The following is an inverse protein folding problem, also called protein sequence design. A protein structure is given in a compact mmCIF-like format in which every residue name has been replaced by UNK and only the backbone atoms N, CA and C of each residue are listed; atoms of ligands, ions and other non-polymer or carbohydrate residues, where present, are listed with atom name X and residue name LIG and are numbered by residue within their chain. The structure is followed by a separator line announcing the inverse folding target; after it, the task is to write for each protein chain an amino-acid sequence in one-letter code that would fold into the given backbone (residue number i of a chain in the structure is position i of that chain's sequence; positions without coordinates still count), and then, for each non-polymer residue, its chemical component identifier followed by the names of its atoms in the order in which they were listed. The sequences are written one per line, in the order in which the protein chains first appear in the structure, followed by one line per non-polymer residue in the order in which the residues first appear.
data_IF_240167210062
#
_entry.id   IF_240167210062
#
_cell.length_a   1.000
_cell.length_b   1.000
_cell.length_c   1.000
_cell.angle_alpha   90.00
_cell.angle_beta   90.00
_cell.angle_gamma   90.00
#
_symmetry.space_group_name_H-M   'P 1'
#
loop_
_entity.id
_entity.type
_entity.pdbx_description
1 polymer ?
#
# COMPACT_ATOMS: atom_id res chain seq x y z
N UNK A 1 -21.74 -11.44 -31.94
CA UNK A 1 -21.08 -10.21 -30.51
C UNK A 1 -22.34 -10.99 -29.55
N UNK A 2 -21.48 -10.79 -28.12
CA UNK A 2 -22.26 -11.30 -26.98
C UNK A 2 -22.96 -10.41 -26.46
N UNK A 3 -24.23 -10.46 -25.42
CA UNK A 3 -25.30 -9.94 -24.98
C UNK A 3 -24.91 -10.30 -23.19
N UNK A 4 -24.01 -9.03 -22.96
CA UNK A 4 -23.44 -8.69 -21.23
C UNK A 4 -25.00 -8.43 -20.55
N UNK A 5 -24.67 -9.32 -19.03
CA UNK A 5 -25.82 -9.05 -17.92
C UNK A 5 -26.02 -7.44 -17.71
N UNK A 6 -25.14 -6.78 -17.78
CA UNK A 6 -24.63 -5.57 -17.73
C UNK A 6 -25.56 -4.48 -18.79
N UNK A 7 -26.66 -4.08 -18.14
CA UNK A 7 -27.88 -2.86 -18.69
C UNK A 7 -26.92 -1.50 -18.76
N UNK A 8 -27.07 -1.12 -20.40
CA UNK A 8 -26.78 0.23 -20.36
C UNK A 8 -27.41 1.28 -19.55
N UNK A 9 -26.81 2.54 -19.13
CA UNK A 9 -27.41 3.27 -18.58
C UNK A 9 -28.72 4.16 -19.55
N UNK A 10 -28.15 4.21 -20.74
CA UNK A 10 -29.05 5.03 -21.47
C UNK A 10 -29.73 4.28 -22.67
N UNK A 11 -29.57 3.64 -23.03
CA UNK A 11 -30.52 2.67 -24.10
C UNK A 11 -31.34 1.66 -22.88
N UNK A 12 -31.33 1.20 -21.92
CA UNK A 12 -31.61 0.66 -20.81
C UNK A 12 -32.04 -0.72 -21.41
N UNK A 13 -31.00 -1.45 -22.45
CA UNK A 13 -30.92 -2.68 -22.78
C UNK A 13 -29.61 -3.17 -22.55
N UNK A 14 -29.29 -4.78 -23.02
CA UNK A 14 -28.13 -5.21 -22.31
C UNK A 14 -27.43 -4.98 -23.39
N UNK A 15 -25.89 -4.47 -22.52
CA UNK A 15 -25.07 -4.41 -23.80
C UNK A 15 -24.28 -5.18 -24.32
N UNK A 16 -24.00 -5.28 -25.58
CA UNK A 16 -23.95 -6.07 -26.31
C UNK A 16 -22.06 -5.79 -26.60
N UNK A 17 -21.33 -6.77 -26.79
CA UNK A 17 -19.66 -6.26 -26.92
C UNK A 17 -19.03 -7.55 -27.74
N UNK A 18 -18.22 -7.00 -28.57
CA UNK A 18 -17.67 -8.55 -29.75
C UNK A 18 -17.22 -9.31 -28.68
N UNK A 19 -16.94 -10.59 -28.77
CA UNK A 19 -15.75 -11.54 -28.10
C UNK A 19 -14.40 -11.59 -28.02
N UNK A 20 -14.13 -10.54 -29.20
CA UNK A 20 -12.70 -10.15 -28.62
C UNK A 20 -12.06 -9.18 -27.86
N UNK A 21 -13.02 -7.94 -27.71
CA UNK A 21 -13.25 -7.42 -26.73
C UNK A 21 -13.31 -7.85 -25.11
N UNK A 22 -14.36 -8.70 -24.99
CA UNK A 22 -14.64 -9.60 -24.33
C UNK A 22 -13.15 -10.69 -22.93
N UNK A 23 -12.47 -11.51 -24.21
CA UNK A 23 -11.60 -12.07 -24.05
C UNK A 23 -10.58 -11.05 -23.69
N UNK A 24 -10.15 -10.26 -24.33
CA UNK A 24 -8.81 -9.20 -24.12
C UNK A 24 -9.12 -8.33 -22.89
N UNK A 25 -10.01 -8.04 -22.10
CA UNK A 25 -10.22 -7.49 -21.21
C UNK A 25 -10.32 -8.47 -20.15
N UNK A 26 -10.42 -9.43 -20.08
CA UNK A 26 -10.53 -10.40 -19.32
C UNK A 26 -9.17 -10.83 -18.61
N UNK A 27 -8.07 -11.12 -19.87
CA UNK A 27 -6.46 -11.27 -19.93
C UNK A 27 -5.76 -10.13 -19.30
N UNK A 28 -6.01 -8.88 -19.80
CA UNK A 28 -5.03 -7.41 -19.17
C UNK A 28 -6.36 -7.28 -18.16
N UNK A 29 -7.26 -8.03 -17.52
CA UNK A 29 -7.40 -7.37 -16.18
C UNK A 29 -7.30 -8.30 -15.05
N UNK A 30 -6.40 -9.21 -15.36
CA UNK A 30 -5.56 -10.13 -14.83
C UNK A 30 -3.93 -9.28 -14.34
N UNK A 31 -3.72 -8.44 -15.19
CA UNK A 31 -2.41 -7.60 -15.41
C UNK A 31 -2.35 -7.02 -14.30
N UNK A 32 -3.78 -6.05 -14.36
CA UNK A 32 -4.25 -4.54 -14.03
C UNK A 32 -4.01 -4.97 -12.24
N UNK A 33 -5.15 -6.68 -11.70
CA UNK A 33 -5.11 -6.92 -10.16
C UNK A 33 -3.61 -7.16 -9.83
N UNK A 34 -3.05 -7.42 -10.76
CA UNK A 34 -1.36 -8.22 -10.03
C UNK A 34 -0.93 -6.37 -9.85
N UNK A 35 -0.60 -5.60 -10.48
CA UNK A 35 -0.16 -4.48 -10.21
C UNK A 35 -0.94 -3.79 -9.13
N UNK A 36 -2.39 -3.55 -8.25
CA UNK A 36 -3.07 -2.87 -7.84
C UNK A 36 -2.51 -3.62 -6.62
N UNK A 37 -2.72 -5.16 -6.73
CA UNK A 37 -1.88 -5.78 -5.39
C UNK A 37 -0.50 -5.80 -4.88
N UNK A 38 0.30 -5.41 -5.75
CA UNK A 38 1.63 -5.49 -5.41
C UNK A 38 1.78 -3.74 -4.80
N UNK A 39 0.79 -2.67 -5.50
CA UNK A 39 0.97 -1.75 -5.06
C UNK A 39 0.47 -1.40 -4.02
N UNK A 40 -0.40 -1.98 -3.50
CA UNK A 40 -0.44 -2.35 -1.63
C UNK A 40 0.40 -2.43 -0.69
N UNK A 41 1.58 -3.09 -1.01
CA UNK A 41 2.30 -3.11 -0.04
C UNK A 41 3.92 -2.26 -0.52
N UNK A 42 3.62 -1.68 -1.64
CA UNK A 42 4.63 -1.02 -2.23
C UNK A 42 5.84 -0.31 -1.09
N UNK A 43 6.71 -0.80 -0.93
CA UNK A 43 7.68 0.55 -0.10
C UNK A 43 8.56 0.71 -1.06
N UNK A 44 8.97 1.07 -1.68
CA UNK A 44 9.45 2.03 -3.06
C UNK A 44 9.50 3.41 -2.76
N UNK A 45 10.93 4.45 -2.15
CA UNK A 45 10.95 5.73 -2.05
C UNK A 45 11.54 5.98 -3.53
N UNK A 46 11.63 7.70 -3.47
CA UNK A 46 12.21 8.65 -4.34
C UNK A 46 13.87 8.09 -3.80
N UNK A 47 14.34 7.94 -5.34
CA UNK A 47 15.62 7.67 -4.75
C UNK A 47 16.84 8.34 -6.60
N UNK A 48 18.13 8.29 -6.29
CA UNK A 48 18.44 9.03 -7.55
C UNK A 48 19.11 7.54 -8.51
N UNK A 49 19.10 6.46 -7.90
CA UNK A 49 19.70 5.40 -7.98
C UNK A 49 18.66 4.87 -8.95
N UNK A 50 18.41 4.50 -10.30
CA UNK A 50 17.01 3.67 -10.80
C UNK A 50 16.85 2.09 -10.29
N UNK A 51 18.31 1.69 -10.35
CA UNK A 51 17.89 0.23 -10.49
C UNK A 51 17.65 -0.31 -8.98
N UNK A 52 17.36 0.70 -8.18
CA UNK A 52 16.88 0.17 -7.07
C UNK A 52 15.05 0.31 -7.10
N UNK A 53 14.73 0.91 -7.73
CA UNK A 53 13.33 1.08 -8.19
C UNK A 53 13.17 -0.34 -8.99
N UNK A 54 13.95 -1.49 -9.94
CA UNK A 54 13.95 -2.29 -10.36
C UNK A 54 13.94 -3.55 -9.30
N UNK A 55 14.93 -3.57 -8.50
CA UNK A 55 14.77 -4.67 -7.38
C UNK A 55 13.59 -4.35 -6.35
N UNK A 56 13.08 -3.71 -5.54
CA UNK A 56 11.94 -3.57 -5.26
C UNK A 56 10.54 -3.67 -5.58
N UNK A 57 10.47 -3.49 -7.16
CA UNK A 57 9.57 -4.23 -7.65
C UNK A 57 9.82 -5.51 -8.30
N UNK A 58 10.77 -5.94 -8.41
CA UNK A 58 11.33 -7.57 -8.62
C UNK A 58 10.83 -8.32 -7.00
N UNK A 59 11.14 -7.78 -6.13
CA UNK A 59 10.47 -8.25 -5.02
C UNK A 59 9.24 -8.30 -4.84
N UNK A 60 8.25 -7.18 -4.97
CA UNK A 60 7.39 -7.54 -5.03
C UNK A 60 6.71 -8.20 -6.14
N UNK A 61 7.08 -8.53 -6.96
CA UNK A 61 6.65 -9.91 -7.60
C UNK A 61 7.01 -11.21 -7.65
N UNK A 62 7.81 -11.50 -6.60
CA UNK A 62 8.40 -12.71 -6.00
C UNK A 62 7.65 -12.83 -4.87
N UNK A 63 7.34 -11.51 -4.36
CA UNK A 63 6.33 -12.16 -3.08
C UNK A 63 4.73 -12.36 -3.32
N UNK A 64 4.32 -11.73 -4.45
CA UNK A 64 2.57 -11.65 -5.08
C UNK A 64 3.33 -13.71 -5.49
N UNK A 65 3.94 -13.75 -6.41
CA UNK A 65 4.05 -15.46 -6.82
C UNK A 65 4.34 -16.71 -5.63
N UNK A 66 4.96 -16.00 -4.31
CA UNK A 66 4.92 -17.06 -3.14
C UNK A 66 3.97 -16.78 -2.77
N UNK A 67 2.83 -15.98 -2.72
CA UNK A 67 1.59 -15.72 -2.01
C UNK A 67 0.53 -16.29 -2.49
N UNK A 68 0.71 -16.68 -4.02
CA UNK A 68 0.18 -17.59 -5.32
C UNK A 68 0.23 -19.40 -5.09
N UNK A 69 1.60 -19.35 -4.61
CA UNK A 69 1.78 -20.53 -4.32
C UNK A 69 1.63 -21.26 -2.92
N UNK A 70 1.85 -20.14 -1.90
CA UNK A 70 0.57 -20.74 -0.78
C UNK A 70 -0.56 -20.89 -0.96
N UNK A 71 -1.10 -20.30 -1.58
CA UNK A 71 -2.41 -20.37 -1.97
C UNK A 71 -2.98 -21.92 -2.54
N UNK A 72 -1.88 -22.41 -3.32
CA UNK A 72 -1.98 -23.68 -4.19
C UNK A 72 -2.02 -24.62 -3.34
N UNK A 73 -0.63 -24.36 -1.93
CA UNK A 73 -0.79 -25.14 -1.11
C UNK A 73 -1.51 -25.26 0.07
N UNK A 74 -1.80 -24.41 0.33
CA UNK A 74 -2.92 -24.45 1.90
C UNK A 74 -4.56 -24.05 1.61
N UNK A 75 -5.37 -24.59 2.67
CA UNK A 75 -6.60 -24.38 2.40
C UNK A 75 -7.02 -23.04 2.73
N UNK A 76 -6.24 -22.45 3.75
CA UNK A 76 -6.59 -20.78 4.43
C UNK A 76 -6.47 -20.06 3.21
N UNK A 77 -7.48 -19.27 3.49
CA UNK A 77 -7.23 -18.21 2.02
C UNK A 77 -6.71 -17.34 3.16
N UNK A 78 -6.07 -16.18 2.82
CA UNK A 78 -4.72 -15.27 3.49
C UNK A 78 -5.53 -14.09 2.52
N UNK A 79 -5.23 -13.02 2.82
CA UNK A 79 -5.30 -11.83 1.89
C UNK A 79 -3.79 -11.41 1.81
N UNK A 80 -3.50 -11.23 0.04
CA UNK A 80 -2.04 -10.74 0.48
C UNK A 80 -1.39 -10.06 1.24
N UNK A 81 -1.53 -8.91 1.57
CA UNK A 81 -1.27 -7.43 2.71
C UNK A 81 -0.94 -8.50 4.17
N UNK A 82 -1.80 -9.12 4.49
CA UNK A 82 -1.95 -10.21 5.61
C UNK A 82 -0.26 -11.42 5.51
N UNK A 83 -0.31 -12.39 4.38
CA UNK A 83 0.73 -12.89 3.67
C UNK A 83 2.05 -11.98 4.40
N UNK A 84 2.02 -10.64 3.51
CA UNK A 84 3.39 -9.99 3.35
C UNK A 84 3.51 -9.69 4.73
N UNK A 85 2.87 -9.28 5.79
CA UNK A 85 3.33 -8.94 7.33
C UNK A 85 3.52 -9.89 7.54
N UNK A 86 2.99 -11.43 7.41
CA UNK A 86 3.28 -12.81 8.53
C UNK A 86 5.24 -12.66 7.62
N UNK A 87 4.86 -12.76 6.67
CA UNK A 87 6.35 -13.04 6.27
C UNK A 87 7.21 -12.04 6.56
N UNK A 88 7.16 -10.91 6.92
CA UNK A 88 8.21 -9.75 7.68
C UNK A 88 8.29 -10.28 8.99
N UNK A 89 7.21 -10.84 9.54
CA UNK A 89 7.32 -11.08 10.96
C UNK A 89 8.51 -12.02 11.09
N UNK A 90 8.21 -12.63 10.42
CA UNK A 90 9.23 -14.09 10.28
C UNK A 90 10.32 -14.15 10.26
N UNK A 91 10.82 -12.89 8.60
CA UNK A 91 12.36 -12.65 8.62
C UNK A 91 12.73 -11.79 10.08
N UNK A 92 11.82 -11.18 10.56
CA UNK A 92 12.34 -10.16 11.88
C UNK A 92 12.62 -11.15 12.88
N UNK A 93 12.02 -12.09 12.98
CA UNK A 93 12.08 -13.13 14.30
C UNK A 93 13.12 -13.99 14.03
N UNK A 94 13.85 -14.45 12.51
CA UNK A 94 14.75 -15.41 12.46
C UNK A 94 15.94 -14.84 11.99
N UNK A 95 15.85 -13.47 11.97
CA UNK A 95 17.07 -12.44 11.46
C UNK A 95 16.92 -10.80 12.14
N UNK A 96 17.55 -11.28 13.69
CA UNK A 96 16.93 -10.04 14.66
C UNK A 96 18.41 -8.91 14.00
N UNK A 97 17.82 -7.97 14.29
CA UNK A 97 19.02 -6.75 13.70
C UNK A 97 20.13 -6.61 14.50
N UNK A 98 21.09 -6.92 13.88
CA UNK A 98 22.87 -7.02 15.09
C UNK A 98 23.00 -5.14 15.79
N UNK A 99 22.19 -4.57 14.65
CA UNK A 99 22.33 -2.71 14.75
C UNK A 99 21.03 -2.93 15.77
N UNK A 100 21.56 -2.83 17.49
CA UNK A 100 20.35 -2.22 18.21
C UNK A 100 20.46 -0.70 17.28
N UNK A 101 19.07 -0.11 17.14
CA UNK A 101 18.81 1.49 17.49
C UNK A 101 19.57 1.78 18.34
N UNK A 102 20.78 2.18 17.91
CA UNK A 102 21.45 3.07 19.17
C UNK A 102 19.87 4.29 19.38
N UNK A 103 19.50 4.38 21.06
CA UNK A 103 18.61 5.09 21.12
C UNK A 103 18.55 6.40 20.76
N UNK A 104 17.60 6.48 19.51
CA UNK A 104 17.12 7.60 18.95
C UNK A 104 17.22 8.40 20.25
N UNK A 105 17.77 9.23 20.91
CA UNK A 105 17.24 10.32 22.22
C UNK A 105 16.44 9.43 22.92
N UNK A 106 15.93 8.98 23.77
CA UNK A 106 14.51 8.48 24.47
C UNK A 106 13.91 10.00 24.56
N UNK A 107 13.14 10.36 24.03
CA UNK A 107 12.18 11.52 24.42
C UNK A 107 11.19 10.55 25.46
N UNK A 108 12.09 10.45 26.55
CA UNK A 108 11.29 9.84 27.82
C UNK A 108 10.12 10.70 28.42
N UNK A 109 9.48 11.43 27.30
CA UNK A 109 8.52 12.28 27.47
C UNK A 109 6.89 11.67 26.78
N UNK A 110 6.22 11.05 27.38
CA UNK A 110 4.94 10.67 27.05
C UNK A 110 4.34 12.36 27.01
N UNK A 111 4.92 13.34 27.80
CA UNK A 111 4.67 14.83 28.11
C UNK A 111 4.63 15.37 26.61
N UNK A 112 5.12 14.76 25.52
CA UNK A 112 5.34 15.54 24.35
C UNK A 112 3.75 15.84 23.44
N UNK A 113 3.34 14.51 23.93
CA UNK A 113 1.93 14.61 23.80
C UNK A 113 0.69 15.40 24.31
N UNK A 114 0.82 16.09 25.22
CA UNK A 114 0.46 16.64 26.69
C UNK A 114 0.76 17.70 26.34
N UNK A 115 2.45 18.18 26.15
CA UNK A 115 2.31 19.66 26.33
C UNK A 115 2.01 20.11 24.82
N UNK A 116 1.73 21.41 24.83
CA UNK A 116 0.58 22.54 24.25
C UNK A 116 1.72 23.05 23.41
N UNK A 117 1.68 22.78 22.70
CA UNK A 117 2.49 23.18 21.61
C UNK A 117 1.09 23.93 20.60
N UNK A 118 0.10 23.39 21.65
CA UNK A 118 -0.93 24.22 20.29
C UNK A 118 -0.56 26.11 20.12
N UNK A 119 -1.44 26.59 18.60
CA UNK A 119 -0.79 27.75 18.99
C UNK A 119 -1.76 28.72 19.72
N UNK A 120 -0.61 29.57 20.54
CA UNK A 120 -1.01 30.02 21.55
C UNK A 120 -1.51 31.89 21.22
N UNK A 121 -2.39 32.35 21.74
CA UNK A 121 -2.23 33.85 21.40
C UNK A 121 -1.43 34.45 22.28
N UNK A 122 -0.40 35.06 21.31
CA UNK A 122 0.52 36.46 21.73
C UNK A 122 -0.05 37.69 21.77
N UNK A 123 -0.32 38.50 22.71
CA UNK A 123 -0.31 39.71 22.76
C UNK A 123 0.34 40.83 22.03
N UNK A 124 0.32 41.59 20.67
CA UNK A 124 1.05 42.47 20.30
C UNK A 124 0.91 43.67 20.82
N UNK A 125 1.85 44.38 20.29
CA UNK A 125 2.28 46.01 21.28
C UNK A 125 0.97 46.92 21.35
N UNK A 126 0.44 46.78 19.60
CA UNK A 126 -0.73 47.39 19.40
C UNK A 126 -1.85 46.76 19.80
N UNK A 127 -2.34 45.75 21.17
CA UNK A 127 -3.34 45.46 22.02
C UNK A 127 -4.00 44.08 21.29
N UNK A 128 -3.85 43.91 19.57
CA UNK A 128 -4.59 42.68 18.97
C UNK A 128 -3.69 41.65 19.65
N UNK A 129 -4.57 40.40 19.87
CA UNK A 129 -4.09 39.20 20.00
C UNK A 129 -3.57 38.61 18.46
N UNK A 130 -2.81 37.26 18.13
CA UNK A 130 -2.06 36.92 17.29
C UNK A 130 -1.67 35.14 17.78
N UNK A 131 -1.99 34.29 16.87
CA UNK A 131 -1.27 32.72 16.95
C UNK A 131 0.00 32.79 16.66
N UNK A 132 0.68 32.15 17.63
CA UNK A 132 2.03 32.02 17.45
C UNK A 132 2.24 30.61 16.16
N UNK A 133 2.96 30.34 15.47
CA UNK A 133 3.21 29.33 14.00
C UNK A 133 4.41 28.59 14.91
#
# INVERSE_FOLDING_TARGET
MITLPTIDKVTKENKVKPLCVLSYNEEMGAIDRSDMMISTVDCTRKTIKWYKKLVFHTLGMCMLNAHALYMTQNTKTVSFPAFHLEVIRQLLQRYPSKYAAKPTHQCTGLSRLTERHFPSEVKRKDGNLQLRR
#
